data_IF_097354585960
#
_entry.id   IF_097354585960
#
_cell.length_a   1.000
_cell.length_b   1.000
_cell.length_c   1.000
_cell.angle_alpha   90.00
_cell.angle_beta   90.00
_cell.angle_gamma   90.00
#
_symmetry.space_group_name_H-M   'P 1'
#
loop_
_entity.id
_entity.type
_entity.pdbx_description
1 polymer ?
#
# COMPACT_ATOMS: atom_id res chain seq x y z
N UNK A 1 9.76 -1.72 19.82
CA UNK A 1 9.97 -1.20 18.41
C UNK A 1 10.59 -0.31 17.42
N UNK A 2 10.99 0.80 18.07
CA UNK A 2 11.76 2.07 17.44
C UNK A 2 13.27 1.30 17.34
N UNK A 3 13.86 1.27 18.94
CA UNK A 3 15.19 0.24 18.01
C UNK A 3 15.20 -0.51 16.80
N UNK A 4 14.55 -1.56 16.43
CA UNK A 4 14.08 -2.41 15.35
C UNK A 4 14.13 -1.75 14.07
N UNK A 5 13.28 -0.42 14.00
CA UNK A 5 12.70 0.25 13.17
C UNK A 5 14.35 1.07 12.74
N UNK A 6 15.23 1.65 13.66
CA UNK A 6 16.43 2.33 13.21
C UNK A 6 17.54 1.02 12.93
N UNK A 7 17.09 0.22 13.49
CA UNK A 7 18.56 -1.20 12.49
C UNK A 7 17.79 -1.81 11.15
N UNK A 8 16.69 -1.74 11.22
CA UNK A 8 16.12 -2.27 9.83
C UNK A 8 16.66 -1.38 8.44
N UNK A 9 16.47 0.48 9.11
CA UNK A 9 16.63 1.25 8.47
C UNK A 9 18.00 1.87 8.26
N UNK A 10 18.90 1.34 9.19
CA UNK A 10 20.24 1.70 8.67
C UNK A 10 21.10 0.33 7.84
N UNK A 11 20.56 -0.63 8.42
CA UNK A 11 20.96 -2.10 7.88
C UNK A 11 20.56 -2.50 6.49
N UNK A 12 19.12 -2.30 6.54
CA UNK A 12 18.22 -2.92 6.10
C UNK A 12 18.14 -4.42 6.65
N UNK A 13 16.74 -5.11 6.04
CA UNK A 13 16.27 -6.52 6.59
C UNK A 13 16.80 -7.47 6.49
N UNK A 14 18.20 -7.95 5.59
CA UNK A 14 19.02 -9.37 5.72
C UNK A 14 20.30 -9.21 6.43
N UNK A 15 20.74 -7.69 6.70
CA UNK A 15 22.03 -7.88 7.43
C UNK A 15 21.90 -7.35 8.85
N UNK A 16 20.54 -6.73 9.39
CA UNK A 16 20.11 -6.52 10.65
C UNK A 16 20.08 -8.07 11.76
N UNK A 17 20.44 -8.06 12.76
CA UNK A 17 20.43 -9.24 13.91
C UNK A 17 19.51 -8.89 14.70
N UNK A 18 18.73 -10.12 15.50
CA UNK A 18 17.95 -9.85 16.59
C UNK A 18 18.61 -9.50 17.87
N UNK A 19 20.19 -9.67 17.80
CA UNK A 19 21.39 -9.38 18.83
C UNK A 19 21.36 -7.52 18.87
N UNK A 20 21.48 -7.22 17.79
CA UNK A 20 21.75 -6.08 17.03
C UNK A 20 20.45 -4.83 17.38
N UNK A 21 19.53 -5.16 17.49
CA UNK A 21 18.49 -4.75 17.69
C UNK A 21 18.04 -5.07 19.07
N UNK A 22 18.13 -6.06 19.67
CA UNK A 22 18.02 -5.84 21.53
C UNK A 22 18.81 -5.02 21.76
N UNK A 23 20.49 -4.67 21.75
CA UNK A 23 21.24 -3.79 22.00
C UNK A 23 20.98 -2.54 21.68
N UNK A 24 20.39 -2.03 20.35
CA UNK A 24 19.81 -0.80 19.84
C UNK A 24 18.34 -0.29 20.87
N UNK A 25 18.07 -1.76 21.47
CA UNK A 25 16.32 -1.07 21.94
C UNK A 25 16.84 -1.18 23.54
N UNK A 26 17.94 -1.41 24.21
CA UNK A 26 18.44 -1.67 25.30
C UNK A 26 17.67 -2.47 26.13
N UNK A 27 17.46 -3.71 25.70
CA UNK A 27 16.09 -4.81 26.06
C UNK A 27 17.46 -6.39 26.06
N UNK A 28 16.96 -7.35 26.44
CA UNK A 28 18.11 -8.54 26.35
C UNK A 28 17.61 -9.30 25.10
N UNK A 29 17.78 -9.90 24.40
CA UNK A 29 17.41 -11.08 23.18
C UNK A 29 16.60 -11.74 23.59
N UNK A 30 17.04 -12.35 24.82
CA UNK A 30 15.55 -13.18 25.04
C UNK A 30 14.19 -12.20 25.64
N UNK A 31 13.98 -11.44 26.08
CA UNK A 31 13.18 -10.27 26.40
C UNK A 31 12.81 -9.90 24.67
N UNK A 32 13.62 -10.00 24.09
CA UNK A 32 12.65 -9.55 22.63
C UNK A 32 12.17 -10.96 22.06
N UNK A 33 12.36 -12.01 22.14
CA UNK A 33 11.78 -13.27 21.74
C UNK A 33 10.51 -13.57 22.08
N UNK A 34 10.57 -13.24 24.07
CA UNK A 34 8.88 -13.26 24.63
C UNK A 34 8.63 -12.81 23.24
N UNK A 35 8.22 -11.44 22.87
CA UNK A 35 7.61 -10.83 21.72
C UNK A 35 7.27 -11.10 20.51
N UNK A 36 8.65 -11.48 20.10
CA UNK A 36 8.60 -11.55 18.42
C UNK A 36 9.26 -12.79 17.99
N UNK A 37 8.78 -14.38 17.70
CA UNK A 37 9.75 -15.15 17.57
C UNK A 37 10.51 -15.45 16.08
N UNK A 38 10.45 -14.36 15.74
CA UNK A 38 11.52 -14.34 14.52
C UNK A 38 11.59 -12.52 13.96
N UNK A 39 13.18 -12.38 13.13
CA UNK A 39 13.03 -11.30 12.74
C UNK A 39 12.01 -10.79 11.71
N UNK A 40 11.73 -11.50 11.43
CA UNK A 40 10.42 -11.65 10.24
C UNK A 40 9.13 -10.82 10.48
N UNK A 41 8.64 -11.47 12.07
CA UNK A 41 7.49 -11.25 12.30
C UNK A 41 7.47 -9.36 13.19
N UNK A 42 8.94 -9.74 13.71
CA UNK A 42 8.92 -8.32 14.46
C UNK A 42 9.15 -7.35 12.90
N UNK A 43 9.93 -7.31 12.00
CA UNK A 43 9.62 -6.42 11.00
C UNK A 43 8.01 -6.34 10.12
N UNK A 44 7.25 -7.88 9.80
CA UNK A 44 6.10 -7.27 10.02
C UNK A 44 5.43 -6.26 10.41
N UNK A 45 5.59 -6.91 12.39
CA UNK A 45 4.79 -6.12 12.71
C UNK A 45 4.85 -4.37 12.94
N UNK A 46 5.94 -4.07 12.99
CA UNK A 46 6.75 -2.85 12.53
C UNK A 46 6.32 -2.33 11.14
N UNK A 47 6.60 -2.95 9.99
CA UNK A 47 5.46 -2.24 8.72
C UNK A 47 4.41 -2.27 9.01
N UNK A 48 3.40 -3.63 9.72
CA UNK A 48 1.63 -3.26 9.53
C UNK A 48 1.39 -1.90 10.43
N UNK A 49 2.01 -1.81 11.79
CA UNK A 49 2.18 -0.10 12.21
C UNK A 49 2.10 1.05 11.66
N UNK A 50 3.28 1.11 10.66
CA UNK A 50 3.91 1.80 10.38
C UNK A 50 3.14 2.79 8.78
N UNK A 51 2.52 1.85 7.96
CA UNK A 51 1.68 1.74 7.10
C UNK A 51 0.14 1.72 7.24
N UNK A 52 -0.67 1.48 8.44
CA UNK A 52 -1.54 1.63 8.86
C UNK A 52 -2.63 2.25 9.36
N UNK A 53 -1.90 3.58 9.75
CA UNK A 53 -2.68 4.86 9.82
C UNK A 53 -2.59 5.78 8.73
N UNK A 54 -1.58 5.62 7.93
CA UNK A 54 -1.35 6.29 6.54
C UNK A 54 -2.60 5.37 5.02
N UNK A 55 -2.51 4.53 5.52
CA UNK A 55 -3.73 3.78 4.50
C UNK A 55 -4.74 3.79 5.10
N UNK A 56 -5.43 4.18 6.38
CA UNK A 56 -6.31 4.30 6.84
C UNK A 56 -6.76 6.09 6.19
N UNK A 57 -5.79 6.99 6.07
CA UNK A 57 -6.32 8.10 5.78
C UNK A 57 -6.50 8.46 4.11
N UNK A 58 -5.53 7.53 3.32
CA UNK A 58 -5.60 8.15 1.92
C UNK A 58 -6.91 7.20 1.25
N UNK A 59 -7.05 5.75 2.14
CA UNK A 59 -8.52 5.21 1.58
C UNK A 59 -9.77 6.01 2.10
N UNK A 60 -9.72 6.86 2.75
CA UNK A 60 -10.77 7.89 3.47
C UNK A 60 -11.84 8.06 2.77
N UNK A 61 -13.04 7.27 2.44
CA UNK A 61 -13.66 7.62 0.74
C UNK A 61 -15.07 7.91 1.35
N UNK A 62 -15.92 8.95 0.89
CA UNK A 62 -17.48 9.75 1.47
C UNK A 62 -18.29 8.52 0.42
N UNK A 63 -18.84 7.68 0.72
CA UNK A 63 -19.98 7.24 0.11
C UNK A 63 -21.16 8.08 -0.74
N UNK A 64 -21.47 9.26 0.23
CA UNK A 64 -22.34 10.25 -0.53
C UNK A 64 -21.84 11.42 -1.23
N UNK A 65 -20.14 11.03 -1.88
CA UNK A 65 -19.70 11.94 -2.69
C UNK A 65 -19.35 11.56 -4.51
N UNK A 66 -20.61 12.19 -4.67
CA UNK A 66 -20.70 11.44 -6.08
C UNK A 66 -19.97 12.26 -6.98
N UNK A 67 -19.27 12.88 -6.67
CA UNK A 67 -17.95 13.53 -7.87
C UNK A 67 -17.24 12.59 -8.21
N UNK A 68 -17.32 11.22 -8.59
CA UNK A 68 -16.43 10.17 -9.08
C UNK A 68 -14.94 10.96 -9.20
N UNK A 69 -15.45 11.68 -10.30
CA UNK A 69 -14.12 12.03 -11.05
C UNK A 69 -12.89 12.95 -9.94
N UNK A 70 -13.42 13.85 -9.12
CA UNK A 70 -12.61 14.65 -7.90
C UNK A 70 -12.20 13.17 -7.34
N UNK A 71 -13.21 12.58 -6.60
CA UNK A 71 -12.81 11.70 -5.35
C UNK A 71 -12.22 10.43 -5.74
N UNK A 72 -11.95 10.08 -7.13
CA UNK A 72 -11.05 9.06 -7.58
C UNK A 72 -9.85 9.36 -7.89
N UNK A 73 -9.49 11.51 -8.24
CA UNK A 73 -8.87 12.02 -8.97
C UNK A 73 -7.86 11.78 -7.25
N UNK A 74 -8.65 12.50 -6.37
CA UNK A 74 -7.40 12.39 -4.92
C UNK A 74 -6.89 11.49 -4.42
N UNK A 75 -8.16 10.18 -4.53
CA UNK A 75 -7.32 9.25 -4.42
C UNK A 75 -6.38 8.51 -5.08
N UNK A 76 -6.37 8.57 -6.30
CA UNK A 76 -4.82 7.97 -6.98
C UNK A 76 -3.72 8.74 -6.78
N UNK A 77 -4.07 10.07 -6.33
CA UNK A 77 -2.68 11.06 -5.97
C UNK A 77 -2.02 10.31 -4.56
N UNK A 78 -2.75 10.39 -3.96
CA UNK A 78 -2.75 10.05 -2.44
C UNK A 78 -2.48 8.57 -2.19
N UNK A 79 -2.86 7.56 -2.90
CA UNK A 79 -2.20 6.19 -3.12
C UNK A 79 -0.95 6.11 -3.58
N UNK A 80 -0.67 6.78 -4.86
CA UNK A 80 1.02 6.75 -5.47
C UNK A 80 2.07 7.61 -4.42
N UNK A 81 1.30 8.55 -4.17
CA UNK A 81 2.35 9.33 -2.86
C UNK A 81 2.57 8.42 -1.53
N UNK A 82 1.62 8.18 -1.16
CA UNK A 82 2.05 6.65 -0.03
C UNK A 82 2.43 5.68 -0.32
N UNK A 83 2.41 5.20 -1.73
CA UNK A 83 3.23 4.40 -1.88
C UNK A 83 4.84 4.63 -2.37
N UNK A 84 5.02 6.13 -2.79
CA UNK A 84 6.46 5.99 -3.44
C UNK A 84 7.50 7.44 -2.37
N UNK A 85 6.74 7.04 -0.94
CA UNK A 85 7.18 7.89 -0.09
C UNK A 85 8.72 7.23 -0.10
N UNK A 86 9.95 7.64 0.71
CA UNK A 86 11.49 7.49 0.87
C UNK A 86 11.48 6.33 2.02
N UNK A 87 11.52 4.68 1.60
CA UNK A 87 11.85 3.14 2.29
C UNK A 87 10.31 2.46 1.99
N UNK A 88 9.06 2.70 1.35
CA UNK A 88 8.22 2.17 1.29
C UNK A 88 8.21 1.39 0.13
N UNK A 89 9.01 0.97 -0.41
CA UNK A 89 9.34 0.05 -1.56
C UNK A 89 9.89 -1.04 -0.50
N UNK A 90 11.39 -0.81 0.87
CA UNK A 90 11.68 -1.78 1.13
C UNK A 90 10.59 -2.92 1.83
N UNK A 91 9.74 -2.14 2.74
CA UNK A 91 9.07 -3.50 3.45
C UNK A 91 8.35 -4.94 1.74
N UNK A 92 7.70 -3.78 0.90
CA UNK A 92 7.06 -4.48 0.10
C UNK A 92 8.12 -5.65 -0.35
N UNK A 93 9.28 -5.25 -1.13
CA UNK A 93 10.74 -5.98 -1.08
C UNK A 93 10.85 -7.11 -0.03
N UNK A 94 10.77 -6.85 0.89
CA UNK A 94 11.18 -7.86 1.82
C UNK A 94 10.52 -8.80 1.90
N UNK A 95 8.90 -8.50 2.30
CA UNK A 95 7.78 -9.33 1.75
C UNK A 95 8.12 -10.41 0.60
N UNK A 96 8.07 -9.83 -0.64
CA UNK A 96 8.34 -10.59 -1.67
C UNK A 96 9.16 -11.51 -1.47
N UNK A 97 10.39 -11.51 -0.67
CA UNK A 97 11.64 -12.34 -0.72
C UNK A 97 11.27 -12.95 -0.05
N UNK A 98 10.69 -13.01 1.05
CA UNK A 98 10.31 -13.88 2.06
C UNK A 98 9.23 -14.84 2.29
N UNK A 99 8.17 -14.48 1.08
CA UNK A 99 6.69 -15.25 0.78
C UNK A 99 6.87 -16.75 0.76
N UNK A 100 7.70 -16.86 -0.13
CA UNK A 100 7.79 -18.35 -0.42
C UNK A 100 8.39 -19.46 0.58
N UNK A 101 9.10 -18.50 1.72
CA UNK A 101 9.32 -19.59 3.09
C UNK A 101 8.99 -19.15 3.79
N UNK A 102 8.16 -17.80 4.39
CA UNK A 102 6.84 -17.83 5.08
C UNK A 102 5.67 -17.11 4.58
N UNK A 103 4.98 -17.96 3.93
CA UNK A 103 3.94 -17.82 3.41
C UNK A 103 2.96 -17.27 3.78
N UNK A 104 2.46 -17.35 5.08
CA UNK A 104 1.96 -16.73 6.40
C UNK A 104 1.90 -15.28 6.62
N UNK A 105 3.19 -14.67 6.30
CA UNK A 105 3.91 -13.37 6.37
C UNK A 105 3.18 -12.82 5.28
N UNK A 106 3.39 -13.23 3.88
CA UNK A 106 3.05 -12.90 2.26
C UNK A 106 1.31 -12.51 2.50
N UNK A 107 0.70 -13.60 2.91
CA UNK A 107 -0.66 -13.56 2.86
C UNK A 107 -1.08 -12.50 4.28
N UNK A 108 -0.57 -12.07 5.41
CA UNK A 108 -0.81 -11.54 6.69
C UNK A 108 -0.73 -9.88 5.97
N UNK A 109 0.50 -9.39 5.09
CA UNK A 109 0.72 -8.37 4.85
C UNK A 109 0.02 -8.21 3.44
N UNK A 110 -0.51 -9.11 2.70
CA UNK A 110 -1.58 -8.80 1.29
C UNK A 110 -3.09 -8.19 1.91
N UNK A 111 -3.49 -9.24 3.37
CA UNK A 111 -4.83 -8.83 3.66
C UNK A 111 -4.99 -7.85 4.54
N UNK A 112 -4.04 -7.60 5.02
CA UNK A 112 -3.45 -5.96 5.93
C UNK A 112 -3.66 -4.19 5.34
N UNK A 113 -3.10 -4.67 3.99
CA UNK A 113 -2.89 -4.08 3.07
C UNK A 113 -3.14 -3.56 2.05
N UNK A 114 -2.84 -4.30 0.64
CA UNK A 114 -3.13 -4.16 -0.17
C UNK A 114 -4.52 -4.71 -0.32
N UNK A 115 -5.16 -5.77 -0.09
CA UNK A 115 -6.42 -6.20 0.23
C UNK A 115 -7.44 -5.17 0.51
N UNK A 116 -7.17 -4.11 1.87
CA UNK A 116 -8.14 -3.31 2.47
C UNK A 116 -8.17 -2.27 1.32
N UNK A 117 -7.29 -1.56 0.54
CA UNK A 117 -7.48 -0.28 -0.21
C UNK A 117 -8.48 -0.81 -0.82
N UNK A 118 -8.31 -2.02 -1.70
CA UNK A 118 -9.22 -2.51 -3.13
C UNK A 118 -10.95 -2.72 -2.41
N UNK A 119 -10.83 -3.24 -1.10
CA UNK A 119 -12.08 -3.63 -0.45
C UNK A 119 -13.16 -2.08 -0.23
N UNK A 120 -12.00 -0.72 0.43
CA UNK A 120 -12.76 0.08 0.83
C UNK A 120 -13.19 0.75 -0.48
N UNK A 121 -12.35 0.95 -1.55
CA UNK A 121 -12.23 1.76 -2.64
C UNK A 121 -13.70 0.42 -3.37
N UNK A 122 -13.94 -1.24 -3.48
CA UNK A 122 -15.32 -1.44 -3.85
C UNK A 122 -16.40 -0.98 -2.70
N UNK A 123 -16.50 -1.04 -2.19
CA UNK A 123 -17.39 0.01 -0.98
C UNK A 123 -17.89 1.07 -1.61
N UNK A 124 -17.30 2.01 -1.92
CA UNK A 124 -17.53 3.58 -2.43
C UNK A 124 -18.17 3.06 -3.82
N UNK A 125 -17.61 2.16 -4.48
CA UNK A 125 -17.88 2.24 -5.98
C UNK A 125 -19.22 1.74 -5.99
N UNK A 126 -19.57 0.66 -5.14
CA UNK A 126 -21.47 -0.12 -4.62
C UNK A 126 -22.02 0.94 -4.45
N UNK A 127 -21.98 1.63 -3.51
CA UNK A 127 -22.59 3.34 -3.62
C UNK A 127 -22.78 4.10 -4.59
N UNK A 128 -21.85 3.74 -5.47
CA UNK A 128 -22.51 4.76 -7.02
C UNK A 128 -22.61 4.38 -7.62
N UNK A 129 -23.46 2.97 -7.80
CA UNK A 129 -23.74 2.00 -8.79
C UNK A 129 -25.47 1.85 -8.41
N UNK A 130 -25.19 2.23 -7.14
CA UNK A 130 -26.59 2.08 -6.21
C UNK A 130 -27.03 3.54 -6.29
N UNK A 131 -26.62 4.62 -6.49
CA UNK A 131 -26.90 6.03 -7.07
C UNK A 131 -27.08 6.11 -8.51
N UNK A 132 -26.80 5.53 -9.22
CA UNK A 132 -26.75 5.32 -10.99
C UNK A 132 -25.93 6.02 -11.11
N UNK A 133 -25.02 6.55 -10.70
CA UNK A 133 -24.00 6.99 -11.18
C UNK A 133 -22.93 6.69 -11.88
N UNK A 134 -22.89 5.65 -11.50
CA UNK A 134 -21.32 4.29 -12.44
C UNK A 134 -22.23 3.12 -13.12
N UNK A 135 -22.08 2.33 -13.73
CA UNK A 135 -22.57 1.06 -14.48
C UNK A 135 -21.09 0.00 -14.15
N UNK A 136 -21.14 -0.39 -13.32
CA UNK A 136 -19.82 -1.87 -12.80
C UNK A 136 -20.56 -2.63 -12.92
N UNK A 137 -19.90 -4.07 -13.54
CA UNK A 137 -20.51 -5.32 -13.15
C UNK A 137 -19.90 -5.60 -11.73
N UNK A 138 -18.67 -5.99 -11.60
CA UNK A 138 -17.90 -6.03 -10.74
C UNK A 138 -16.82 -5.33 -10.02
N UNK A 139 -17.51 -4.44 -8.87
CA UNK A 139 -17.17 -3.09 -8.28
C UNK A 139 -15.71 -3.17 -7.19
N UNK A 140 -14.98 -4.71 -7.44
CA UNK A 140 -13.69 -5.14 -6.76
C UNK A 140 -12.86 -5.31 -7.80
N UNK A 141 -12.87 -5.90 -9.34
CA UNK A 141 -12.23 -6.16 -10.34
C UNK A 141 -12.22 -4.55 -10.86
N UNK A 142 -13.09 -3.78 -10.28
CA UNK A 142 -13.16 -1.74 -11.03
C UNK A 142 -12.38 -1.32 -10.08
N UNK A 143 -12.18 -1.75 -8.62
CA UNK A 143 -11.30 -1.29 -7.73
C UNK A 143 -9.81 -1.37 -7.94
N UNK A 144 -9.87 -2.93 -8.17
CA UNK A 144 -8.05 -3.25 -8.17
C UNK A 144 -7.61 -2.50 -9.52
N UNK A 145 -7.86 -2.58 -10.72
CA UNK A 145 -8.06 -1.90 -11.85
C UNK A 145 -7.53 -0.74 -11.58
N UNK A 146 -8.50 0.27 -11.10
CA UNK A 146 -8.26 1.38 -10.97
C UNK A 146 -7.35 1.95 -10.37
N UNK A 147 -6.52 0.71 -8.93
CA UNK A 147 -5.21 1.47 -8.17
C UNK A 147 -4.33 0.82 -8.73
N UNK A 148 -4.18 -0.06 -9.51
CA UNK A 148 -3.45 -0.38 -10.57
C UNK A 148 -2.85 0.20 -11.55
N UNK A 149 -3.88 0.97 -11.92
CA UNK A 149 -3.59 1.77 -13.12
C UNK A 149 -3.12 3.21 -12.86
N UNK A 150 -3.21 3.60 -11.46
CA UNK A 150 -2.45 4.82 -10.85
C UNK A 150 -0.71 4.52 -11.03
N UNK A 151 -0.86 3.44 -10.50
CA UNK A 151 0.53 3.13 -10.89
C UNK A 151 1.62 2.56 -11.76
N UNK A 152 0.35 2.42 -12.69
CA UNK A 152 0.81 2.03 -14.35
C UNK A 152 2.32 2.82 -14.41
N UNK A 153 3.20 1.98 -14.90
CA UNK A 153 4.64 2.37 -15.43
C UNK A 153 5.11 2.93 -14.06
N UNK A 154 5.03 3.38 -12.77
CA UNK A 154 5.71 4.02 -11.89
C UNK A 154 6.19 2.79 -10.54
N UNK A 155 5.00 1.66 -10.33
CA UNK A 155 5.41 1.07 -9.12
C UNK A 155 6.59 0.00 -9.44
N UNK A 156 6.47 -0.76 -10.60
CA UNK A 156 7.01 -1.63 -11.33
C UNK A 156 9.12 -1.11 -11.22
N UNK A 157 8.82 -0.26 -12.01
CA UNK A 157 10.28 0.16 -11.78
C UNK A 157 10.94 0.47 -10.90
N UNK A 158 10.19 1.31 -9.77
CA UNK A 158 10.56 1.68 -8.19
C UNK A 158 10.77 0.06 -7.77
N UNK A 159 10.19 -0.98 -7.85
CA UNK A 159 10.60 -1.93 -6.93
C UNK A 159 11.33 -2.32 -7.73
N UNK A 160 12.05 -2.23 -8.81
CA UNK A 160 13.27 -2.71 -9.60
C UNK A 160 14.62 -1.67 -9.20
N UNK A 161 14.35 -0.79 -8.69
CA UNK A 161 15.52 0.46 -8.37
C UNK A 161 16.20 0.96 -9.91
N UNK A 162 14.88 0.90 -10.88
CA UNK A 162 15.55 1.23 -12.11
C UNK A 162 15.45 2.91 -12.23
N UNK A 163 14.67 3.65 -11.41
CA UNK A 163 13.96 5.20 -11.50
C UNK A 163 13.91 5.63 -9.96
N UNK A 164 14.48 6.62 -9.97
CA UNK A 164 14.15 7.48 -8.76
C UNK A 164 12.44 7.79 -8.30
N UNK A 165 11.99 8.45 -7.34
CA UNK A 165 10.72 8.48 -7.08
C UNK A 165 9.99 9.86 -8.03
N UNK A 166 9.10 9.09 -8.67
CA UNK A 166 8.25 10.19 -9.75
C UNK A 166 7.76 11.72 -8.85
N UNK A 167 8.07 12.45 -9.76
CA UNK A 167 8.14 14.23 -9.84
C UNK A 167 6.10 14.07 -9.24
N UNK A 168 5.65 14.78 -8.50
CA UNK A 168 3.93 15.19 -9.05
C UNK A 168 3.36 15.22 -9.94
N UNK A 169 4.07 16.06 -10.97
CA UNK A 169 3.76 15.79 -12.24
C UNK A 169 3.66 14.50 -13.22
N UNK A 170 4.48 13.69 -12.83
CA UNK A 170 4.52 12.71 -13.10
C UNK A 170 2.81 11.66 -12.89
N UNK A 171 3.15 12.18 -11.40
CA UNK A 171 2.00 11.31 -10.79
C UNK A 171 0.45 11.73 -11.37
N UNK A 172 0.59 13.40 -11.39
CA UNK A 172 -0.56 13.70 -11.49
C UNK A 172 -1.28 13.45 -13.58
N UNK A 173 0.32 13.11 -13.93
CA UNK A 173 -0.28 12.41 -15.31
C UNK A 173 -0.91 11.31 -15.36
N UNK A 174 -0.36 10.48 -15.14
CA UNK A 174 -0.65 8.92 -14.64
C UNK A 174 -2.07 8.87 -14.16
N UNK A 175 -2.32 9.54 -12.68
CA UNK A 175 -3.73 9.18 -12.22
C UNK A 175 -4.82 9.49 -12.98
N UNK A 176 -4.37 10.76 -13.89
CA UNK A 176 -5.54 11.41 -14.54
C UNK A 176 -5.36 10.88 -15.95
N UNK A 177 -4.53 9.98 -16.59
CA UNK A 177 -5.05 8.86 -17.41
C UNK A 177 -6.20 7.86 -16.58
N UNK A 178 -6.00 7.13 -15.70
CA UNK A 178 -6.19 6.53 -15.16
C UNK A 178 -7.49 6.19 -14.77
N UNK A 179 -8.12 7.81 -14.11
CA UNK A 179 -9.12 8.34 -13.95
C UNK A 179 -10.34 8.64 -15.29
N UNK A 180 -9.59 9.15 -16.08
CA UNK A 180 -10.22 9.24 -17.94
C UNK A 180 -10.84 8.11 -18.36
N UNK A 181 -9.82 6.68 -18.09
CA UNK A 181 -9.68 5.82 -18.96
C UNK A 181 -11.34 4.90 -17.97
N UNK A 182 -11.17 4.84 -16.66
CA UNK A 182 -11.73 4.20 -16.09
C UNK A 182 -13.38 4.98 -16.04
N UNK A 183 -13.82 6.62 -16.45
CA UNK A 183 -14.86 6.76 -16.17
C UNK A 183 -15.62 7.06 -17.52
N UNK A 184 -14.43 6.42 -18.70
CA UNK A 184 -14.54 6.25 -20.22
C UNK A 184 -15.51 4.91 -19.87
N UNK A 185 -15.01 4.08 -19.18
CA UNK A 185 -15.38 2.70 -19.15
C UNK A 185 -16.36 2.43 -18.22
N UNK A 186 -17.06 3.38 -17.20
CA UNK A 186 -17.36 3.05 -16.50
C UNK A 186 -18.79 4.22 -16.09
N UNK A 187 -19.33 5.39 -16.99
CA UNK A 187 -20.02 5.85 -16.91
C UNK A 187 -21.25 5.44 -17.73
N UNK A 188 -22.22 6.00 -16.99
CA UNK A 188 -23.61 5.12 -17.99
C UNK A 188 -23.62 5.90 -19.13
N UNK A 189 -24.09 5.25 -20.27
CA UNK A 189 -23.65 5.69 -21.54
C UNK A 189 -25.37 6.40 -21.97
N UNK A 190 -25.34 7.70 -21.89
CA UNK A 190 -26.28 8.71 -22.16
C UNK A 190 -27.13 8.19 -22.94
#
# INVERSE_FOLDING_TARGET
MEGAREVFLAQGFDAASMGEIARKAGVSKGTLYVYFDSKERLFEAITHEACGAQAETVFSLDSADHDVEAVLTRLGRSFVKFLCRPGAMSPLRTVIAISNRMPEIGREFYETGPAKGVTKLCHYLESQVAAGILTIEDCEVAAAQFLDSCVATILKPLLFNAVEAPSDGRIDHVVGIAVRTFLAAYRPVA
#
